data_IF_531623266499
#
_entry.id   IF_531623266499
#
_cell.length_a   1.000
_cell.length_b   1.000
_cell.length_c   1.000
_cell.angle_alpha   90.00
_cell.angle_beta   90.00
_cell.angle_gamma   90.00
#
_symmetry.space_group_name_H-M   'P 1'
#
loop_
_entity.id
_entity.type
_entity.pdbx_description
1 polymer ?
#
# COMPACT_ATOMS: atom_id res chain seq x y z
N UNK A 1 -44.38 -67.91 -27.66
CA UNK A 1 -44.65 -67.14 -27.16
C UNK A 1 -43.64 -66.39 -25.95
N UNK A 2 -43.20 -65.04 -25.94
CA UNK A 2 -42.79 -64.56 -25.09
C UNK A 2 -42.88 -64.54 -23.66
N UNK A 3 -41.78 -64.17 -22.50
CA UNK A 3 -41.99 -63.41 -21.51
C UNK A 3 -40.22 -63.49 -20.96
N UNK A 4 -40.31 -62.70 -20.65
CA UNK A 4 -38.69 -61.82 -19.97
C UNK A 4 -39.38 -61.58 -19.05
N UNK A 5 -38.36 -62.23 -17.77
CA UNK A 5 -38.07 -61.22 -16.74
C UNK A 5 -36.70 -61.10 -16.52
N UNK A 6 -36.25 -59.50 -17.01
CA UNK A 6 -34.84 -58.99 -16.93
C UNK A 6 -35.24 -58.19 -15.61
N UNK A 7 -34.06 -58.07 -14.77
CA UNK A 7 -34.28 -56.97 -13.85
C UNK A 7 -33.66 -56.97 -11.76
N UNK A 8 -32.63 -58.03 -11.47
CA UNK A 8 -32.19 -58.47 -10.98
C UNK A 8 -31.18 -56.36 -10.62
N UNK A 9 -31.89 -55.71 -10.11
CA UNK A 9 -31.16 -54.70 -9.73
C UNK A 9 -29.78 -54.46 -9.12
N UNK A 10 -29.36 -54.03 -10.57
CA UNK A 10 -27.77 -53.03 -10.34
C UNK A 10 -28.19 -51.94 -9.54
N UNK A 11 -27.06 -52.12 -8.28
CA UNK A 11 -27.29 -50.91 -7.26
C UNK A 11 -26.01 -50.01 -7.46
N UNK A 12 -27.18 -49.15 -8.37
CA UNK A 12 -26.85 -47.87 -8.75
C UNK A 12 -26.56 -46.47 -7.90
N UNK A 13 -25.55 -47.38 -6.34
CA UNK A 13 -24.94 -46.54 -5.45
C UNK A 13 -24.02 -45.31 -6.62
N UNK A 14 -25.05 -44.53 -7.41
CA UNK A 14 -24.77 -42.92 -7.42
C UNK A 14 -24.43 -42.05 -6.51
N UNK A 15 -23.34 -42.10 -5.43
CA UNK A 15 -22.87 -41.41 -4.83
C UNK A 15 -23.25 -40.30 -5.75
N UNK A 16 -23.86 -38.82 -5.21
CA UNK A 16 -24.09 -38.00 -6.12
C UNK A 16 -22.65 -36.99 -5.19
N UNK A 17 -21.58 -37.12 -6.44
CA UNK A 17 -20.10 -36.54 -5.54
C UNK A 17 -21.32 -34.98 -5.31
N UNK A 18 -21.06 -34.43 -4.12
CA UNK A 18 -21.37 -33.44 -4.24
C UNK A 18 -20.35 -32.43 -4.79
N UNK A 19 -20.96 -31.86 -5.76
CA UNK A 19 -20.31 -30.85 -6.35
C UNK A 19 -19.48 -29.28 -5.76
N UNK A 20 -18.29 -29.68 -5.53
CA UNK A 20 -17.20 -29.05 -4.85
C UNK A 20 -17.35 -27.50 -5.52
N UNK A 21 -17.66 -26.96 -4.01
CA UNK A 21 -17.41 -25.36 -4.33
C UNK A 21 -16.18 -24.86 -4.99
N UNK A 22 -16.50 -23.96 -6.08
CA UNK A 22 -15.53 -23.16 -6.75
C UNK A 22 -15.45 -21.73 -7.16
N UNK A 23 -14.41 -21.32 -6.80
CA UNK A 23 -14.05 -19.66 -6.98
C UNK A 23 -14.30 -18.85 -5.55
N UNK A 24 -15.53 -18.20 -5.23
CA UNK A 24 -15.19 -17.49 -3.89
C UNK A 24 -15.99 -18.26 -2.99
N UNK A 25 -16.77 -18.93 -3.46
CA UNK A 25 -17.15 -20.02 -2.58
C UNK A 25 -16.56 -21.00 -2.12
N UNK A 26 -15.59 -21.60 -2.93
CA UNK A 26 -14.81 -22.49 -2.36
C UNK A 26 -13.58 -21.36 -1.54
N UNK A 27 -13.25 -20.36 -1.41
CA UNK A 27 -12.51 -20.33 -0.68
C UNK A 27 -13.43 -19.75 0.67
N UNK A 28 -14.41 -19.01 0.63
CA UNK A 28 -15.32 -19.28 1.93
C UNK A 28 -15.32 -20.14 2.53
N UNK A 29 -15.82 -22.13 1.78
CA UNK A 29 -16.05 -23.04 2.54
C UNK A 29 -14.70 -23.39 3.11
N UNK A 30 -13.35 -23.33 2.47
CA UNK A 30 -12.13 -23.67 3.63
C UNK A 30 -11.87 -22.63 4.31
N UNK A 31 -12.17 -21.28 3.77
CA UNK A 31 -11.82 -20.47 5.36
C UNK A 31 -12.98 -21.22 6.86
N UNK A 32 -13.94 -21.57 6.65
CA UNK A 32 -15.20 -21.43 7.46
C UNK A 32 -14.28 -23.23 8.05
N UNK A 33 -14.30 -24.06 7.46
CA UNK A 33 -13.71 -25.53 7.47
C UNK A 33 -12.75 -25.42 8.32
N UNK A 34 -11.68 -24.20 7.98
CA UNK A 34 -10.14 -24.01 8.82
C UNK A 34 -10.51 -23.90 9.76
N UNK A 35 -11.30 -23.10 10.26
CA UNK A 35 -11.52 -22.16 11.61
C UNK A 35 -11.97 -23.19 12.70
N UNK A 36 -13.12 -23.90 12.23
CA UNK A 36 -13.68 -25.28 13.09
C UNK A 36 -12.42 -25.88 13.20
N UNK A 37 -11.87 -26.14 12.53
CA UNK A 37 -10.89 -27.08 12.75
C UNK A 37 -9.67 -26.81 13.61
N UNK A 38 -9.65 -25.51 13.60
CA UNK A 38 -8.57 -24.71 14.37
C UNK A 38 -9.20 -24.70 15.93
N UNK A 39 -10.45 -24.70 15.52
CA UNK A 39 -11.30 -24.18 16.79
C UNK A 39 -11.20 -25.64 17.56
N UNK A 40 -11.65 -26.70 16.95
CA UNK A 40 -11.79 -28.15 17.90
C UNK A 40 -10.70 -28.72 17.58
N UNK A 41 -9.24 -28.39 17.67
CA UNK A 41 -8.13 -29.02 17.91
C UNK A 41 -6.64 -27.99 17.99
N UNK A 42 -6.21 -27.36 16.84
CA UNK A 42 -5.49 -26.22 16.66
C UNK A 42 -4.79 -25.87 15.18
N UNK A 43 -4.23 -24.88 15.78
CA UNK A 43 -3.82 -24.19 14.19
C UNK A 43 -3.14 -24.97 13.13
N UNK A 44 -2.42 -26.07 14.06
CA UNK A 44 -0.93 -26.76 13.22
C UNK A 44 -2.01 -27.86 12.38
N UNK A 45 -2.83 -28.54 12.98
CA UNK A 45 -3.60 -29.95 12.46
C UNK A 45 -4.74 -29.00 11.17
N UNK A 46 -5.00 -27.70 11.59
CA UNK A 46 -5.90 -26.91 10.38
C UNK A 46 -5.12 -26.85 9.38
N UNK A 47 -3.87 -26.74 9.22
CA UNK A 47 -3.09 -25.92 8.36
C UNK A 47 -1.90 -27.00 7.55
N UNK A 48 -2.42 -28.05 8.60
CA UNK A 48 -1.29 -29.49 8.18
C UNK A 48 -2.67 -29.87 7.49
N UNK A 49 -3.83 -29.59 7.46
CA UNK A 49 -4.63 -30.56 6.58
C UNK A 49 -4.85 -29.84 5.31
N UNK A 50 -5.11 -28.48 5.22
CA UNK A 50 -5.41 -27.74 4.14
C UNK A 50 -4.05 -27.69 3.09
N UNK A 51 -2.74 -27.80 3.65
CA UNK A 51 -1.52 -27.87 2.89
C UNK A 51 -1.91 -29.41 2.08
N UNK A 52 -1.98 -30.09 2.90
CA UNK A 52 -2.19 -31.96 2.13
C UNK A 52 -3.05 -31.57 1.35
N UNK A 53 -4.03 -30.60 1.49
CA UNK A 53 -5.16 -31.05 0.64
C UNK A 53 -4.95 -30.17 -1.06
N UNK A 54 -4.18 -29.21 -0.79
CA UNK A 54 -3.22 -28.61 -2.03
C UNK A 54 -2.36 -29.26 -2.77
N UNK A 55 -1.48 -29.91 -1.99
CA UNK A 55 -0.70 -30.95 -2.30
C UNK A 55 -1.09 -31.91 -3.74
N UNK A 56 -2.46 -32.35 -3.05
CA UNK A 56 -3.22 -33.16 -3.54
C UNK A 56 -3.87 -32.13 -4.92
N UNK A 57 -3.86 -31.37 -5.18
CA UNK A 57 -4.26 -30.28 -6.46
C UNK A 57 -2.94 -30.04 -6.88
N UNK A 58 -1.81 -29.93 -6.71
CA UNK A 58 -0.62 -30.00 -7.26
C UNK A 58 -0.28 -28.46 -6.98
N UNK A 59 -0.56 -28.09 -5.93
CA UNK A 59 -0.16 -26.14 -5.02
C UNK A 59 0.51 -26.98 -4.14
N UNK A 60 2.29 -26.53 -4.21
CA UNK A 60 2.94 -26.39 -2.74
C UNK A 60 2.56 -25.41 -2.05
N UNK A 61 2.68 -25.72 -0.70
CA UNK A 61 1.92 -24.64 0.41
C UNK A 61 2.40 -25.30 1.81
N UNK A 62 3.26 -23.77 2.49
CA UNK A 62 4.22 -24.86 3.69
C UNK A 62 2.84 -24.22 5.14
N UNK A 63 2.76 -24.94 6.04
CA UNK A 63 1.86 -25.21 6.80
C UNK A 63 1.76 -23.18 7.51
N UNK A 64 3.24 -22.80 7.56
CA UNK A 64 3.05 -21.38 7.69
C UNK A 64 2.34 -20.37 7.07
N UNK A 65 2.86 -20.86 5.40
CA UNK A 65 2.25 -20.04 4.23
C UNK A 65 0.58 -20.16 4.56
N UNK A 66 -0.21 -21.15 4.89
CA UNK A 66 -1.54 -21.90 5.09
C UNK A 66 -1.83 -20.92 6.47
N UNK A 67 -0.94 -20.90 7.39
CA UNK A 67 -1.00 -20.05 8.45
C UNK A 67 -1.72 -18.32 8.18
N UNK A 68 -0.47 -17.36 7.50
CA UNK A 68 -0.74 -16.54 7.09
C UNK A 68 -1.69 -16.47 6.45
N UNK A 69 -2.38 -17.37 5.16
CA UNK A 69 -3.52 -17.00 4.69
C UNK A 69 -4.46 -16.96 5.38
N UNK A 70 -4.93 -17.77 6.56
CA UNK A 70 -5.85 -17.71 7.08
C UNK A 70 -5.82 -16.70 8.45
N UNK A 71 -4.80 -16.00 8.81
CA UNK A 71 -4.78 -14.74 9.41
C UNK A 71 -4.54 -13.33 8.32
N UNK A 72 -4.33 -13.47 7.17
CA UNK A 72 -5.24 -12.54 6.23
C UNK A 72 -6.60 -12.68 5.58
N UNK A 73 -6.82 -14.14 5.47
CA UNK A 73 -8.55 -14.21 5.37
C UNK A 73 -8.99 -13.52 6.47
N UNK A 74 -9.08 -13.65 8.07
CA UNK A 74 -9.68 -13.54 9.21
C UNK A 74 -9.76 -12.26 9.22
N UNK A 75 -8.69 -11.23 8.71
CA UNK A 75 -8.40 -9.88 9.05
C UNK A 75 -9.77 -9.33 7.98
N UNK A 76 -9.52 -9.71 6.83
CA UNK A 76 -10.35 -9.57 5.50
C UNK A 76 -12.26 -9.80 6.14
N UNK A 77 -12.62 -11.11 6.52
CA UNK A 77 -13.84 -11.17 7.16
C UNK A 77 -14.01 -10.39 8.21
N UNK A 78 -13.07 -9.99 9.07
CA UNK A 78 -13.36 -9.40 10.58
C UNK A 78 -13.27 -7.43 10.37
N UNK A 79 -12.23 -7.25 9.38
CA UNK A 79 -12.18 -5.69 9.41
C UNK A 79 -12.40 -5.76 8.26
N UNK A 80 -12.62 -3.84 7.77
CA UNK A 80 -13.08 -2.92 6.91
C UNK A 80 -11.23 -2.78 6.00
N UNK A 81 -10.81 -3.92 5.44
CA UNK A 81 -9.39 -3.83 4.72
C UNK A 81 -10.42 -3.61 3.07
N UNK A 82 -9.91 -2.36 2.84
CA UNK A 82 -10.01 -2.23 1.37
C UNK A 82 -8.71 -1.39 0.86
N UNK A 83 -8.23 -2.51 -0.12
CA UNK A 83 -7.39 -1.78 -1.12
C UNK A 83 -7.65 -0.94 -2.01
N UNK A 84 -8.95 -0.76 -2.42
CA UNK A 84 -9.28 0.51 -3.15
C UNK A 84 -9.34 1.55 -2.28
N UNK A 85 -9.52 2.00 -1.12
CA UNK A 85 -9.04 3.35 -0.60
C UNK A 85 -7.85 3.37 -0.28
N UNK A 86 -6.72 2.65 0.16
CA UNK A 86 -5.53 2.63 -0.08
C UNK A 86 -4.59 3.00 -1.37
N UNK A 87 -5.37 2.75 -2.29
CA UNK A 87 -4.86 3.31 -3.46
C UNK A 87 -4.86 4.63 -3.95
N UNK A 88 -6.75 4.78 -3.29
CA UNK A 88 -7.10 6.13 -4.03
C UNK A 88 -6.03 7.28 -2.32
N UNK A 89 -5.83 6.99 -1.34
CA UNK A 89 -5.15 7.48 -0.92
C UNK A 89 -3.39 7.70 -0.89
N UNK A 90 -2.73 6.34 -1.35
CA UNK A 90 -1.51 6.24 -2.40
C UNK A 90 -1.30 7.37 -3.51
N UNK A 91 -2.51 7.70 -4.59
CA UNK A 91 -2.92 8.30 -5.75
C UNK A 91 -2.69 9.27 -5.16
N UNK A 92 -3.71 10.03 -3.83
CA UNK A 92 -3.93 11.39 -3.72
C UNK A 92 -2.58 11.83 -2.89
N UNK A 93 -1.71 11.20 -2.44
CA UNK A 93 -0.05 11.44 -1.48
C UNK A 93 0.40 11.77 -3.01
N UNK A 94 0.77 10.66 -3.89
CA UNK A 94 1.64 10.88 -4.60
C UNK A 94 0.97 12.18 -5.44
N UNK A 95 -0.29 12.58 -6.42
CA UNK A 95 -0.38 13.24 -6.92
C UNK A 95 -0.41 14.77 -6.44
N UNK A 96 0.31 15.20 -4.76
CA UNK A 96 -0.14 15.74 -4.20
C UNK A 96 1.59 16.37 -3.74
N UNK A 97 2.53 15.44 -3.66
CA UNK A 97 3.54 15.46 -4.40
C UNK A 97 4.07 15.99 -5.61
N UNK A 98 3.61 15.12 -6.54
CA UNK A 98 3.96 16.18 -7.80
C UNK A 98 3.69 17.10 -8.08
N UNK A 99 2.35 17.63 -7.90
CA UNK A 99 2.01 19.06 -7.84
C UNK A 99 2.68 20.22 -6.85
N UNK A 100 3.64 19.73 -5.63
CA UNK A 100 4.70 20.27 -4.91
C UNK A 100 5.83 20.46 -5.89
N UNK A 101 6.29 19.60 -6.59
CA UNK A 101 7.58 19.58 -7.38
C UNK A 101 7.24 20.31 -8.62
N UNK A 102 6.36 20.57 -9.45
CA UNK A 102 5.87 21.50 -10.31
C UNK A 102 5.53 23.05 -9.95
N UNK A 103 4.99 22.70 -8.61
CA UNK A 103 5.28 24.48 -8.52
C UNK A 103 6.28 25.06 -7.78
N UNK A 104 7.28 24.19 -7.78
CA UNK A 104 8.48 24.62 -7.21
C UNK A 104 9.49 24.90 -8.63
N UNK A 105 9.16 23.68 -9.21
CA UNK A 105 9.92 24.01 -10.87
C UNK A 105 9.63 25.28 -11.48
N UNK A 106 7.54 25.57 -11.19
CA UNK A 106 7.27 26.65 -11.76
C UNK A 106 7.13 27.98 -11.18
N UNK A 107 8.37 28.32 -9.92
CA UNK A 107 7.45 29.26 -9.35
C UNK A 107 9.12 30.25 -10.08
N UNK A 108 7.98 31.20 -10.82
CA UNK A 108 8.99 32.43 -11.15
C UNK A 108 9.91 32.88 -9.83
N UNK A 109 11.12 32.91 -10.50
CA UNK A 109 12.13 33.80 -9.95
C UNK A 109 11.50 35.55 -9.50
N UNK A 110 11.10 35.50 -8.53
CA UNK A 110 10.61 36.94 -8.72
C UNK A 110 12.37 37.82 -8.29
N UNK A 111 12.53 38.71 -9.94
CA UNK A 111 13.61 39.23 -9.67
C UNK A 111 13.72 39.93 -8.97
N UNK A 112 14.65 40.12 -8.41
CA UNK A 112 15.50 41.48 -7.40
C UNK A 112 15.32 42.39 -8.33
N UNK A 113 14.47 43.06 -7.86
CA UNK A 113 14.60 44.62 -8.62
C UNK A 113 15.87 45.46 -8.12
N UNK A 114 16.58 45.03 -8.78
CA UNK A 114 18.39 45.97 -8.52
C UNK A 114 17.90 47.21 -10.21
N UNK A 115 16.96 48.21 -9.25
CA UNK A 115 17.37 49.65 -9.95
C UNK A 115 18.42 50.03 -8.80
N UNK A 116 19.62 50.18 -8.91
CA UNK A 116 20.10 51.78 -8.94
C UNK A 116 21.75 51.71 -10.00
N UNK A 117 21.41 52.36 -10.55
CA UNK A 117 22.45 53.77 -11.13
C UNK A 117 23.33 54.05 -10.50
N UNK A 118 24.52 53.59 -11.40
CA UNK A 118 25.58 54.35 -10.56
C UNK A 118 26.40 55.20 -11.78
N UNK A 119 26.86 56.41 -10.87
CA UNK A 119 27.59 57.57 -11.04
C UNK A 119 27.80 58.12 -9.85
N UNK A 120 28.94 58.12 -9.21
CA UNK A 120 30.26 58.88 -8.72
C UNK A 120 30.26 60.23 -7.82
N UNK A 121 30.65 59.96 -6.57
CA UNK A 121 31.50 60.26 -5.89
C UNK A 121 31.95 62.03 -5.13
N UNK A 122 31.50 62.11 -4.19
CA UNK A 122 32.45 63.02 -3.04
C UNK A 122 31.65 62.96 -1.53
N UNK A 123 32.35 63.25 -0.23
CA UNK A 123 33.48 62.93 0.05
C UNK A 123 32.90 62.85 1.87
N UNK A 124 34.42 62.90 2.23
CA UNK A 124 34.85 62.95 4.10
C UNK A 124 34.01 62.21 4.47
N UNK A 125 34.42 61.08 5.56
CA UNK A 125 35.76 61.29 6.66
C UNK A 125 35.23 60.96 8.30
N UNK A 126 35.84 60.16 8.18
CA UNK A 126 35.80 60.14 10.12
C UNK A 126 34.69 59.70 11.37
N UNK A 127 34.81 58.50 11.55
CA UNK A 127 34.39 58.54 13.06
C UNK A 127 33.62 57.35 13.40
N UNK A 128 34.65 56.84 14.51
CA UNK A 128 34.01 56.09 15.33
C UNK A 128 33.05 56.28 16.23
N UNK A 129 32.25 55.61 16.74
CA UNK A 129 31.44 55.36 18.10
C UNK A 129 29.74 55.08 18.16
N UNK A 130 28.93 54.29 19.26
CA UNK A 130 27.92 54.59 19.83
C UNK A 130 27.37 53.24 18.99
N UNK A 131 26.41 52.16 19.54
CA UNK A 131 26.49 51.78 20.78
C UNK A 131 25.49 50.75 21.04
N UNK A 132 25.99 49.59 21.73
CA UNK A 132 25.09 48.45 22.25
C UNK A 132 23.72 48.58 22.07
N UNK A 133 22.54 47.49 21.01
CA UNK A 133 21.06 46.90 21.02
C UNK A 133 21.49 45.80 20.78
N UNK A 134 21.24 44.80 21.64
CA UNK A 134 21.06 43.36 22.21
C UNK A 134 19.89 42.96 21.24
N UNK A 135 19.67 42.18 20.10
CA UNK A 135 19.15 41.14 19.77
C UNK A 135 18.96 40.14 20.03
N UNK A 136 17.77 40.33 21.06
CA UNK A 136 17.47 38.96 21.52
C UNK A 136 17.34 38.01 20.02
N UNK A 137 17.95 36.39 20.58
CA UNK A 137 17.68 35.52 19.30
C UNK A 137 16.54 35.06 19.49
N UNK A 138 15.59 35.00 20.06
CA UNK A 138 14.30 34.42 20.92
C UNK A 138 12.89 34.73 20.41
N UNK A 139 12.68 35.24 18.68
CA UNK A 139 12.05 34.90 18.60
C UNK A 139 12.06 34.97 16.68
N UNK A 140 11.78 33.59 16.55
CA UNK A 140 11.01 33.34 14.90
C UNK A 140 11.28 31.47 15.05
N UNK A 141 10.73 30.84 15.95
CA UNK A 141 10.26 29.35 15.92
C UNK A 141 8.91 29.43 15.18
N UNK A 142 8.89 29.75 14.10
CA UNK A 142 8.10 29.55 12.69
C UNK A 142 7.53 28.43 13.06
N UNK A 143 6.43 27.63 13.91
CA UNK A 143 5.90 26.67 13.84
C UNK A 143 5.36 26.38 12.41
N UNK A 144 6.34 26.01 11.42
CA UNK A 144 5.77 25.76 10.13
C UNK A 144 6.20 24.19 9.99
N UNK A 145 5.29 23.34 10.96
CA UNK A 145 5.02 22.07 10.32
C UNK A 145 4.78 22.00 8.81
N UNK A 146 6.07 21.69 8.13
CA UNK A 146 5.45 21.19 7.06
C UNK A 146 5.20 19.99 6.89
N UNK A 147 3.42 19.51 6.29
CA UNK A 147 3.04 18.22 6.54
C UNK A 147 3.97 17.08 6.33
N UNK A 148 4.14 16.85 7.63
CA UNK A 148 5.44 15.48 7.50
C UNK A 148 4.73 14.35 6.28
N UNK A 149 5.45 14.60 5.06
CA UNK A 149 5.00 13.96 4.43
C UNK A 149 5.47 12.36 4.70
N UNK A 150 4.33 11.78 4.88
CA UNK A 150 5.23 10.54 4.41
C UNK A 150 6.07 9.99 3.72
N UNK A 151 7.08 8.69 3.94
CA UNK A 151 8.44 9.07 3.62
C UNK A 151 8.09 8.23 1.66
N UNK A 152 8.47 8.34 1.04
CA UNK A 152 8.12 7.73 -0.69
C UNK A 152 8.10 6.52 -0.20
N UNK A 153 9.05 5.70 0.46
CA UNK A 153 8.75 4.16 0.67
C UNK A 153 7.57 3.95 1.28
N UNK A 154 6.73 4.47 2.22
CA UNK A 154 5.49 4.24 2.75
C UNK A 154 4.46 4.70 1.83
N UNK A 155 4.51 5.74 0.78
CA UNK A 155 3.69 5.91 -0.09
C UNK A 155 3.75 4.77 -0.98
N UNK A 156 4.53 4.62 -1.83
CA UNK A 156 4.98 3.02 -2.91
C UNK A 156 4.92 2.00 -2.63
N UNK A 157 4.81 1.74 -0.93
CA UNK A 157 5.14 0.59 -0.51
C UNK A 157 6.53 -0.10 -0.74
N UNK A 158 7.48 0.31 -0.70
CA UNK A 158 8.55 -0.25 -1.40
C UNK A 158 10.12 -0.21 0.06
N UNK A 159 10.76 -1.37 0.54
CA UNK A 159 11.70 -1.31 0.78
C UNK A 159 12.74 -0.49 0.65
N UNK A 160 13.07 0.26 -0.28
CA UNK A 160 14.26 0.95 -0.51
C UNK A 160 14.01 2.28 -1.10
N UNK A 161 14.35 3.24 -0.60
CA UNK A 161 13.89 4.32 -0.82
C UNK A 161 14.51 5.15 -2.68
N UNK A 162 15.60 4.50 -3.28
CA UNK A 162 15.79 4.43 -4.49
C UNK A 162 15.00 4.25 -5.29
N UNK A 163 14.36 2.52 -5.10
CA UNK A 163 13.36 2.04 -5.82
C UNK A 163 11.91 3.06 -5.40
N UNK A 164 11.47 4.08 -4.56
CA UNK A 164 10.82 4.61 -4.53
C UNK A 164 10.93 5.58 -4.99
N UNK A 165 12.08 6.37 -4.77
CA UNK A 165 12.26 7.61 -6.01
C UNK A 165 12.19 7.22 -7.63
N UNK A 166 12.71 5.72 -7.71
CA UNK A 166 12.53 5.75 -9.50
C UNK A 166 10.76 5.41 -9.76
N UNK A 167 10.24 5.03 -9.07
CA UNK A 167 8.55 4.66 -9.21
C UNK A 167 8.09 6.47 -9.14
N UNK A 168 8.59 6.97 -7.97
CA UNK A 168 7.99 8.47 -8.13
C UNK A 168 8.22 9.49 -9.49
N UNK A 169 9.39 8.75 -10.47
CA UNK A 169 10.02 9.61 -11.49
C UNK A 169 8.93 8.75 -12.44
N UNK A 170 8.76 7.76 -12.61
CA UNK A 170 7.87 6.90 -13.70
C UNK A 170 6.82 7.71 -13.31
N UNK A 171 5.80 7.83 -12.64
CA UNK A 171 4.88 8.27 -11.96
C UNK A 171 4.72 10.05 -12.42
N UNK A 172 5.85 10.83 -12.31
CA UNK A 172 5.71 11.61 -13.10
C UNK A 172 5.55 12.00 -14.65
N UNK A 173 6.35 11.18 -15.04
CA UNK A 173 6.88 10.84 -16.35
C UNK A 173 5.26 10.86 -17.03
N UNK A 174 4.88 9.73 -16.66
CA UNK A 174 3.33 9.09 -17.23
C UNK A 174 2.52 10.01 -17.11
N UNK A 175 2.19 11.29 -16.67
CA UNK A 175 1.34 12.41 -16.10
C UNK A 175 1.12 13.21 -17.06
N UNK A 176 3.03 13.50 -17.43
CA UNK A 176 3.16 14.76 -18.50
C UNK A 176 3.26 14.09 -20.15
N UNK A 177 2.75 12.19 -20.59
CA UNK A 177 3.13 12.23 -21.45
C UNK A 177 1.51 12.11 -21.73
N UNK A 178 0.34 12.65 -21.16
CA UNK A 178 -1.27 12.71 -21.70
C UNK A 178 -1.68 14.16 -21.87
#
# INVERSE_FOLDING_TARGET
MANDDQGGSELSESEEQAKQPKGTANLLNNYSDFAAIKDEYDDDVAAGLLSKSLERQGVEATKDGVKTWFEVSDAMVKKDVSVGQEYQDAKAKTDAVVDKHFSVMTRPESEPETSQEPEHLSGAERGHGSEDEDFDDDDLAIEGQAPELDDLQDIFGCDSREEAEEQAADYVYKLNDL
#
